data_IF_881182917293
#
_entry.id   IF_881182917293
#
_cell.length_a   1.000
_cell.length_b   1.000
_cell.length_c   1.000
_cell.angle_alpha   90.00
_cell.angle_beta   90.00
_cell.angle_gamma   90.00
#
_symmetry.space_group_name_H-M   'P 1'
#
loop_
_entity.id
_entity.type
_entity.pdbx_description
1 polymer ?
#
# COMPACT_ATOMS: atom_id res chain seq x y z
N UNK A 1 55.82 20.99 16.43
CA UNK A 1 55.04 20.87 15.01
C UNK A 1 54.41 19.63 14.83
N UNK A 2 53.08 20.09 14.36
CA UNK A 2 51.95 18.90 13.99
C UNK A 2 52.84 18.46 12.65
N UNK A 3 52.80 17.42 11.77
CA UNK A 3 53.15 16.64 10.59
C UNK A 3 52.52 16.76 10.04
N UNK A 4 52.32 17.47 9.07
CA UNK A 4 51.25 17.38 8.20
C UNK A 4 51.63 16.36 7.28
N UNK A 5 51.08 15.03 7.20
CA UNK A 5 51.50 13.88 6.69
C UNK A 5 50.43 14.17 5.26
N UNK A 6 51.33 14.53 3.90
CA UNK A 6 50.20 14.21 3.32
C UNK A 6 49.79 13.01 2.89
N UNK A 7 48.70 12.51 2.05
CA UNK A 7 48.28 11.22 1.91
C UNK A 7 49.10 10.57 0.69
N UNK A 8 49.31 9.33 0.85
CA UNK A 8 50.43 8.96 -0.18
C UNK A 8 49.79 8.83 -1.52
N UNK A 9 49.99 8.81 -2.57
CA UNK A 9 49.11 8.95 -3.76
C UNK A 9 48.48 7.30 -4.11
N UNK A 10 49.28 6.55 -3.48
CA UNK A 10 48.45 5.05 -3.26
C UNK A 10 47.04 4.96 -2.57
N UNK A 11 46.93 5.55 -1.42
CA UNK A 11 46.37 5.83 -0.58
C UNK A 11 45.28 6.47 -1.28
N UNK A 12 45.42 7.55 -1.68
CA UNK A 12 44.50 8.41 -3.09
C UNK A 12 43.62 7.71 -3.47
N UNK A 13 44.82 6.55 -4.26
CA UNK A 13 43.95 6.04 -5.72
C UNK A 13 43.14 4.86 -4.86
N UNK A 14 43.74 4.62 -3.94
CA UNK A 14 42.34 3.13 -3.72
C UNK A 14 41.36 3.91 -2.84
N UNK A 15 41.88 5.10 -2.09
CA UNK A 15 40.61 5.80 -1.39
C UNK A 15 39.47 6.14 -2.29
N UNK A 16 40.14 7.05 -3.55
CA UNK A 16 39.28 6.91 -4.90
C UNK A 16 38.61 5.84 -5.09
N UNK A 17 38.95 4.54 -5.42
CA UNK A 17 37.98 3.43 -6.35
C UNK A 17 37.47 3.04 -4.87
N UNK A 18 37.34 2.44 -3.56
CA UNK A 18 36.35 2.63 -2.64
C UNK A 18 35.26 3.77 -2.51
N UNK A 19 35.76 4.92 -2.57
CA UNK A 19 34.45 6.12 -2.67
C UNK A 19 33.62 5.92 -3.91
N UNK A 20 34.60 5.88 -5.23
CA UNK A 20 33.56 5.54 -6.34
C UNK A 20 32.81 4.29 -6.90
N UNK A 21 33.16 3.25 -5.80
CA UNK A 21 32.25 1.98 -5.84
C UNK A 21 31.62 1.98 -4.65
N UNK A 22 30.92 2.26 -3.59
CA UNK A 22 30.01 3.02 -2.49
C UNK A 22 29.46 4.35 -3.34
N UNK A 23 29.83 5.03 -3.68
CA UNK A 23 28.67 5.86 -4.25
C UNK A 23 28.04 5.22 -5.50
N UNK A 24 28.71 4.58 -6.26
CA UNK A 24 27.44 3.59 -7.12
C UNK A 24 26.53 2.81 -6.17
N UNK A 25 26.67 2.35 -5.50
CA UNK A 25 26.14 1.45 -4.61
C UNK A 25 24.99 2.05 -4.30
N UNK A 26 25.39 3.40 -3.57
CA UNK A 26 24.66 4.17 -3.01
C UNK A 26 23.41 4.63 -3.66
N UNK A 27 23.81 4.76 -4.47
CA UNK A 27 23.00 5.31 -6.22
C UNK A 27 21.40 4.35 -6.29
N UNK A 28 22.22 3.12 -6.42
CA UNK A 28 21.29 1.68 -6.84
C UNK A 28 20.58 1.60 -6.00
N UNK A 29 20.73 2.29 -4.24
CA UNK A 29 19.84 1.99 -3.75
C UNK A 29 19.28 2.77 -3.66
N UNK A 30 19.52 3.93 -3.45
CA UNK A 30 18.59 4.97 -3.77
C UNK A 30 17.34 5.04 -4.86
N UNK A 31 17.65 4.85 -6.00
CA UNK A 31 16.56 4.23 -6.78
C UNK A 31 15.92 3.45 -6.58
N UNK A 32 15.98 2.24 -5.93
CA UNK A 32 14.89 1.05 -5.35
C UNK A 32 14.17 1.79 -4.55
N UNK A 33 14.97 2.74 -3.44
CA UNK A 33 14.39 3.11 -2.64
C UNK A 33 12.90 3.98 -2.94
N UNK A 34 13.07 4.84 -3.98
CA UNK A 34 12.52 5.78 -4.12
C UNK A 34 11.13 5.23 -5.19
N UNK A 35 11.28 3.86 -5.52
CA UNK A 35 10.27 3.20 -6.48
C UNK A 35 9.91 2.19 -5.05
N UNK A 36 9.85 1.83 -3.98
CA UNK A 36 9.52 1.29 -2.86
C UNK A 36 8.43 2.12 -2.71
N UNK A 37 8.55 3.76 -1.99
CA UNK A 37 8.45 4.61 -1.18
C UNK A 37 6.69 4.72 -2.34
N UNK A 38 7.01 4.81 -4.12
CA UNK A 38 6.12 4.80 -4.15
C UNK A 38 4.61 3.71 -4.71
N UNK A 39 5.41 2.45 -4.00
CA UNK A 39 4.29 1.52 -4.37
C UNK A 39 3.92 1.61 -2.94
N UNK A 40 4.41 1.77 -2.09
CA UNK A 40 4.06 1.53 -0.69
C UNK A 40 2.43 2.73 -0.32
N UNK A 41 2.73 3.65 -0.79
CA UNK A 41 1.72 4.86 -1.43
C UNK A 41 0.40 4.06 -1.30
N UNK A 42 0.25 3.90 -2.34
CA UNK A 42 -1.26 3.19 -2.88
C UNK A 42 -1.46 2.04 -2.35
N UNK A 43 -0.69 1.23 -1.71
CA UNK A 43 -0.85 0.12 -1.12
C UNK A 43 -1.50 1.09 0.32
N UNK A 44 -0.61 1.77 0.90
CA UNK A 44 -1.29 2.53 2.28
C UNK A 44 -2.52 2.99 2.05
N UNK A 45 -2.89 3.96 1.11
CA UNK A 45 -4.15 4.50 0.88
C UNK A 45 -4.88 3.12 0.62
N UNK A 46 -5.13 2.24 -0.16
CA UNK A 46 -6.18 1.30 -0.48
C UNK A 46 -6.25 0.20 1.03
N UNK A 47 -5.15 0.55 1.90
CA UNK A 47 -5.09 -0.26 2.90
C UNK A 47 -6.07 0.26 3.89
N UNK A 48 -6.07 1.77 4.16
CA UNK A 48 -6.73 2.73 4.89
C UNK A 48 -8.09 2.70 4.44
N UNK A 49 -8.63 2.46 3.47
CA UNK A 49 -10.01 2.27 2.85
C UNK A 49 -10.64 1.60 3.13
N UNK A 50 -9.75 0.03 3.02
CA UNK A 50 -10.09 -1.49 3.69
C UNK A 50 -10.45 -1.20 5.21
N UNK A 51 -9.75 -1.10 5.85
CA UNK A 51 -9.94 -0.40 7.24
C UNK A 51 -10.88 0.10 7.70
N UNK A 52 -11.31 1.36 6.78
CA UNK A 52 -12.39 1.89 7.01
C UNK A 52 -13.92 1.73 7.03
N UNK A 53 -13.86 0.90 5.70
CA UNK A 53 -15.06 0.17 5.31
C UNK A 53 -15.63 -1.19 6.34
N UNK A 54 -13.96 -1.47 6.37
CA UNK A 54 -14.34 -2.98 7.54
C UNK A 54 -14.66 -2.28 9.07
N UNK A 55 -14.25 -1.09 9.85
CA UNK A 55 -14.65 -0.43 10.66
C UNK A 55 -16.25 0.05 10.08
N UNK A 56 -16.41 0.66 9.49
CA UNK A 56 -18.54 0.50 9.15
C UNK A 56 -18.98 -0.63 9.43
N UNK A 57 -18.58 -1.78 8.83
CA UNK A 57 -19.23 -2.90 8.53
C UNK A 57 -19.44 -3.47 10.36
N UNK A 58 -18.24 -3.53 11.10
CA UNK A 58 -18.41 -3.49 12.47
C UNK A 58 -18.86 -2.92 13.10
N UNK A 59 -19.35 -1.73 13.10
CA UNK A 59 -19.96 -0.59 13.72
C UNK A 59 -21.25 -0.45 13.39
N UNK A 60 -22.07 -0.88 12.17
CA UNK A 60 -23.01 -1.85 12.04
C UNK A 60 -24.02 -3.01 12.64
N UNK A 61 -22.40 -4.00 12.88
CA UNK A 61 -22.76 -4.86 14.32
C UNK A 61 -23.45 -6.35 12.97
N UNK A 62 -23.72 -7.49 13.82
CA UNK A 62 -24.01 -8.97 13.10
C UNK A 62 -25.21 -8.52 12.76
N UNK A 63 -26.35 -7.93 13.26
CA UNK A 63 -28.08 -7.80 12.63
C UNK A 63 -27.97 -7.23 11.92
N UNK A 64 -27.46 -6.08 11.70
CA UNK A 64 -27.40 -4.87 11.02
C UNK A 64 -26.65 -5.18 9.50
N UNK A 65 -25.50 -5.65 9.68
CA UNK A 65 -24.66 -5.63 8.32
C UNK A 65 -25.74 -7.31 7.13
N UNK A 66 -25.72 -6.13 6.16
CA UNK A 66 -27.08 -6.69 5.37
C UNK A 66 -25.59 -7.98 4.27
N UNK A 67 -26.19 -8.80 3.92
CA UNK A 67 -25.51 -10.06 3.69
C UNK A 67 -25.65 -9.61 1.93
N UNK A 68 -24.72 -9.28 1.51
CA UNK A 68 -24.30 -8.94 0.06
C UNK A 68 -23.96 -9.89 -0.69
N UNK A 69 -23.80 -11.75 -0.66
CA UNK A 69 -23.60 -12.56 -1.45
C UNK A 69 -23.86 -12.52 -2.71
N UNK A 70 -23.09 -12.43 -3.59
CA UNK A 70 -23.50 -12.69 -4.40
C UNK A 70 -24.02 -10.85 -5.45
N UNK A 71 -23.88 -9.99 -4.74
CA UNK A 71 -24.39 -8.49 -5.21
C UNK A 71 -23.42 -7.75 -4.08
N UNK A 72 -22.09 -7.45 -4.40
CA UNK A 72 -21.00 -6.65 -3.85
C UNK A 72 -21.60 -5.24 -3.48
N UNK A 73 -21.58 -4.81 -2.32
CA UNK A 73 -21.45 -3.39 -2.22
C UNK A 73 -20.51 -2.75 -2.77
N UNK A 74 -20.36 -2.23 -4.09
CA UNK A 74 -19.04 -1.07 -4.60
C UNK A 74 -19.27 0.62 -4.58
N UNK A 75 -18.14 0.66 -4.68
CA UNK A 75 -17.76 2.81 -4.80
C UNK A 75 -16.81 2.54 -5.58
N UNK A 76 -16.71 3.65 -6.03
CA UNK A 76 -15.49 4.38 -6.39
C UNK A 76 -15.17 5.61 -5.54
N UNK A 77 -13.96 5.81 -5.76
CA UNK A 77 -13.15 7.04 -5.07
C UNK A 77 -11.99 7.36 -5.67
N UNK A 78 -12.06 8.62 -6.43
CA UNK A 78 -10.88 9.63 -6.95
C UNK A 78 -10.14 10.09 -6.25
N UNK A 79 -8.92 10.33 -6.08
CA UNK A 79 -8.08 10.93 -5.69
C UNK A 79 -7.07 11.41 -6.41
N UNK A 80 -7.13 12.76 -6.32
CA UNK A 80 -5.87 13.48 -6.94
C UNK A 80 -4.28 13.28 -6.36
N UNK A 81 -3.14 12.92 -7.08
CA UNK A 81 -2.45 12.07 -6.57
C UNK A 81 -1.14 12.75 -7.35
N UNK A 82 0.03 12.92 -7.21
CA UNK A 82 1.51 13.64 -7.74
C UNK A 82 2.38 12.03 -8.27
N UNK A 83 2.11 12.02 -9.22
CA UNK A 83 2.87 11.25 -10.06
C UNK A 83 4.04 11.61 -10.61
N UNK A 84 4.94 10.62 -11.07
CA UNK A 84 6.60 11.00 -11.81
C UNK A 84 6.35 10.27 -13.13
N UNK A 85 6.27 11.17 -14.09
CA UNK A 85 6.22 10.16 -15.14
C UNK A 85 7.74 9.85 -15.62
N UNK A 86 7.80 8.77 -16.45
CA UNK A 86 9.20 7.98 -16.84
C UNK A 86 10.06 9.22 -17.19
N UNK A 87 9.53 10.28 -17.77
CA UNK A 87 10.93 10.97 -18.40
C UNK A 87 10.70 12.09 -16.98
N UNK A 88 9.99 12.07 -15.72
CA UNK A 88 10.72 12.85 -14.36
C UNK A 88 10.26 13.84 -14.24
N UNK A 89 9.41 14.34 -14.84
CA UNK A 89 8.52 15.37 -14.61
C UNK A 89 7.01 15.13 -14.04
N UNK A 90 6.76 15.81 -13.09
CA UNK A 90 5.64 15.69 -12.26
C UNK A 90 4.68 16.10 -12.41
N UNK A 91 3.61 15.11 -12.22
CA UNK A 91 2.30 15.51 -12.88
C UNK A 91 1.05 15.48 -11.72
N UNK A 92 -0.04 16.13 -11.68
CA UNK A 92 -1.53 15.75 -10.80
C UNK A 92 -2.07 14.86 -11.34
N UNK A 93 -2.09 13.42 -11.40
CA UNK A 93 -2.81 12.52 -11.73
C UNK A 93 -4.95 11.87 -10.83
N UNK A 94 -5.53 11.80 -11.54
CA UNK A 94 -6.49 11.57 -10.60
C UNK A 94 -5.98 10.00 -10.89
N UNK A 95 -6.19 9.10 -9.75
CA UNK A 95 -6.83 7.43 -9.17
C UNK A 95 -7.53 7.00 -8.70
N UNK A 96 -7.84 6.01 -9.47
CA UNK A 96 -9.19 5.93 -9.07
C UNK A 96 -8.93 4.50 -8.35
N UNK A 97 -9.59 4.42 -6.96
CA UNK A 97 -9.51 3.27 -6.34
C UNK A 97 -11.49 2.78 -6.27
N UNK A 98 -10.71 1.83 -6.58
CA UNK A 98 -12.60 0.45 -7.18
C UNK A 98 -12.71 0.14 -5.70
N UNK A 99 -13.73 -0.31 -4.35
CA UNK A 99 -14.18 -1.06 -3.48
C UNK A 99 -14.92 -1.89 -3.80
N UNK A 100 -14.98 -2.76 -2.91
CA UNK A 100 -15.78 -4.34 -3.25
C UNK A 100 -16.30 -4.59 -1.60
N UNK A 101 -17.34 -4.15 -1.30
CA UNK A 101 -17.76 -5.10 0.34
C UNK A 101 -18.78 -6.34 0.12
N UNK A 102 -18.37 -7.46 0.60
CA UNK A 102 -18.98 -8.98 0.38
C UNK A 102 -19.39 -9.23 1.55
N UNK A 103 -20.53 -9.49 2.49
CA UNK A 103 -21.05 -9.77 3.57
C UNK A 103 -21.45 -11.45 3.46
N UNK A 104 -20.82 -12.54 3.99
CA UNK A 104 -21.61 -13.99 3.86
C UNK A 104 -21.63 -14.26 5.18
N UNK A 105 -23.23 -15.51 5.29
CA UNK A 105 -23.01 -15.80 6.48
C UNK A 105 -21.62 -17.07 6.60
N UNK A 106 -21.55 -17.55 7.83
CA UNK A 106 -20.59 -18.49 7.89
C UNK A 106 -20.57 -19.26 9.26
N UNK A 107 -21.02 -20.59 8.90
CA UNK A 107 -21.76 -21.42 10.05
C UNK A 107 -22.73 -21.78 9.71
N UNK A 108 -23.91 -21.90 10.51
CA UNK A 108 -25.12 -22.60 11.31
C UNK A 108 -25.84 -21.16 11.45
N UNK A 109 -26.34 -20.41 10.55
CA UNK A 109 -27.63 -19.16 11.29
C UNK A 109 -27.94 -19.42 12.42
N UNK A 110 -28.07 -20.15 12.98
CA UNK A 110 -29.09 -20.52 14.03
C UNK A 110 -27.95 -21.22 15.21
N UNK A 111 -26.59 -21.48 14.66
CA UNK A 111 -26.03 -22.03 16.20
C UNK A 111 -24.67 -21.05 16.36
N UNK A 112 -24.38 -20.74 15.16
CA UNK A 112 -22.76 -19.96 15.41
C UNK A 112 -23.23 -18.48 14.76
N UNK A 113 -23.64 -18.06 14.73
CA UNK A 113 -24.56 -16.39 14.38
C UNK A 113 -23.14 -15.92 13.80
N UNK A 114 -22.36 -16.04 12.65
CA UNK A 114 -21.34 -15.30 12.58
C UNK A 114 -21.44 -15.32 10.80
N UNK A 115 -20.90 -13.96 10.47
CA UNK A 115 -21.03 -13.29 9.37
C UNK A 115 -19.52 -13.30 8.97
N UNK A 116 -19.02 -12.99 8.08
CA UNK A 116 -17.57 -12.96 7.09
C UNK A 116 -17.86 -11.47 6.27
N UNK A 117 -16.90 -10.69 6.55
CA UNK A 117 -17.25 -9.62 6.04
C UNK A 117 -15.10 -9.21 5.05
N UNK A 118 -15.43 -9.43 3.94
CA UNK A 118 -14.67 -9.08 2.76
C UNK A 118 -14.61 -7.77 1.98
N UNK A 119 -13.33 -6.90 2.32
CA UNK A 119 -13.31 -5.97 1.66
C UNK A 119 -12.28 -6.07 0.57
N UNK A 120 -12.40 -5.71 -0.57
CA UNK A 120 -11.32 -5.57 -1.47
C UNK A 120 -11.23 -3.89 -2.16
N UNK A 121 -10.14 -3.53 -1.98
CA UNK A 121 -9.96 -2.20 -3.03
C UNK A 121 -8.87 -2.57 -4.00
N UNK A 122 -9.21 -2.07 -5.03
CA UNK A 122 -8.77 -2.21 -6.27
C UNK A 122 -7.78 -0.75 -6.77
N UNK A 123 -6.59 -0.45 -7.36
CA UNK A 123 -6.48 0.69 -8.15
C UNK A 123 -5.58 0.30 -9.15
N UNK A 124 -5.69 1.74 -10.15
CA UNK A 124 -5.32 1.24 -11.39
C UNK A 124 -4.27 2.89 -11.40
N UNK A 125 -3.08 2.71 -11.43
CA UNK A 125 -2.13 3.88 -11.97
C UNK A 125 -1.31 3.58 -12.69
N UNK A 126 -1.10 4.77 -13.52
CA UNK A 126 -0.45 4.57 -15.17
C UNK A 126 0.75 3.96 -14.91
N UNK A 127 1.25 3.71 -13.54
CA UNK A 127 3.14 2.85 -13.63
C UNK A 127 2.25 1.77 -13.06
N UNK A 128 1.37 1.37 -12.43
CA UNK A 128 0.95 -0.08 -11.80
C UNK A 128 -0.61 -0.34 -11.21
N UNK A 129 -1.23 -1.35 -11.56
CA UNK A 129 -2.00 -1.73 -10.82
C UNK A 129 -1.91 -2.61 -9.44
N UNK A 130 -2.72 -2.65 -8.45
CA UNK A 130 -2.86 -3.10 -7.18
C UNK A 130 -3.78 -3.30 -6.48
N UNK A 131 -4.24 -4.26 -5.50
CA UNK A 131 -5.48 -4.90 -4.40
C UNK A 131 -4.65 -4.67 -3.44
N UNK A 132 -5.83 -4.88 -2.40
CA UNK A 132 -5.76 -4.88 -1.02
C UNK A 132 -6.79 -5.87 -0.42
N UNK A 133 -6.65 -6.78 -0.28
CA UNK A 133 -8.14 -7.96 0.44
C UNK A 133 -8.20 -7.38 2.10
N UNK A 134 -8.49 -7.20 2.53
CA UNK A 134 -8.95 -7.18 4.35
C UNK A 134 -10.55 -8.01 4.42
N UNK A 135 -9.92 -8.81 5.43
CA UNK A 135 -11.04 -9.71 5.91
C UNK A 135 -11.29 -9.77 7.20
N UNK A 136 -12.60 -9.47 8.13
CA UNK A 136 -12.93 -9.58 9.17
C UNK A 136 -14.33 -10.64 9.52
N UNK A 137 -14.42 -10.83 11.02
CA UNK A 137 -15.53 -11.43 11.46
C UNK A 137 -16.71 -10.83 12.19
N UNK A 138 -17.84 -10.73 12.19
CA UNK A 138 -18.78 -10.12 12.68
C UNK A 138 -19.57 -11.37 13.67
N UNK A 139 -19.33 -11.40 14.71
CA UNK A 139 -19.87 -12.25 15.83
C UNK A 139 -21.61 -11.86 16.25
N UNK A 140 -22.48 -12.67 16.13
CA UNK A 140 -23.42 -12.27 16.89
C UNK A 140 -23.64 -12.45 18.52
N UNK A 141 -23.80 -11.13 19.14
CA UNK A 141 -24.06 -12.30 20.12
C UNK A 141 -25.26 -12.35 20.93
N UNK A 142 -25.03 -13.50 22.34
CA UNK A 142 -26.60 -14.28 22.30
C UNK A 142 -27.27 -13.47 23.23
#
# INVERSE_FOLDING_TARGET
MKSRSGFNLLEVVIGAFLFSTIAVAFLGVWGMQARGLEKSRHSLVATMLAEQMVEEAMAEGYERAKITEGDPETGEIEMATESRSKSGEWSTIPVRYTTEKTVTVIGDPDEDKLKLVTVKVNWEDTTKNGEVVLVTYLAGVF
#
